data_IF_628485405652
#
_entry.id   IF_628485405652
#
_cell.length_a   1.000
_cell.length_b   1.000
_cell.length_c   1.000
_cell.angle_alpha   90.00
_cell.angle_beta   90.00
_cell.angle_gamma   90.00
#
_symmetry.space_group_name_H-M   'P 1'
#
loop_
_entity.id
_entity.type
_entity.pdbx_description
1 polymer ?
#
# COMPACT_ATOMS: atom_id res chain seq x y z
N UNK A 1 17.93 -12.31 13.26
CA UNK A 1 17.45 -11.59 12.04
C UNK A 1 16.07 -11.93 12.00
N UNK A 2 14.95 -11.54 12.20
CA UNK A 2 13.71 -11.95 12.67
C UNK A 2 13.08 -12.27 11.04
N UNK A 3 13.26 -13.24 10.76
CA UNK A 3 12.05 -13.39 9.22
C UNK A 3 10.93 -13.24 9.55
N UNK A 4 10.80 -11.80 9.49
CA UNK A 4 9.11 -10.99 9.24
C UNK A 4 8.09 -12.00 8.45
N UNK A 5 7.55 -12.70 9.42
CA UNK A 5 6.26 -13.56 8.82
C UNK A 5 4.98 -12.82 8.68
N UNK A 6 5.34 -11.54 8.34
CA UNK A 6 3.78 -10.62 8.11
C UNK A 6 3.25 -10.73 6.52
N UNK A 7 2.39 -11.32 6.36
CA UNK A 7 2.04 -11.32 4.71
C UNK A 7 2.13 -10.18 4.27
N UNK A 8 1.57 -9.04 5.06
CA UNK A 8 1.47 -7.72 4.03
C UNK A 8 1.65 -6.50 5.64
N UNK A 9 2.70 -5.80 5.16
CA UNK A 9 3.18 -4.99 6.07
C UNK A 9 2.92 -3.34 5.20
N UNK A 10 1.89 -2.84 5.62
CA UNK A 10 1.04 -1.17 5.09
C UNK A 10 2.57 -0.35 5.90
N UNK A 11 2.94 -0.24 6.73
CA UNK A 11 3.92 0.68 7.52
C UNK A 11 4.89 0.96 6.76
N UNK A 12 5.87 -0.49 6.33
CA UNK A 12 6.68 -0.69 5.72
C UNK A 12 6.41 -0.09 4.13
N UNK A 13 5.25 -0.92 3.33
CA UNK A 13 5.48 -0.32 1.99
C UNK A 13 5.05 1.12 1.90
N UNK A 14 4.39 1.88 3.00
CA UNK A 14 4.17 3.39 3.31
C UNK A 14 5.60 4.12 3.30
N UNK A 15 6.51 3.44 3.92
CA UNK A 15 8.06 4.01 4.19
C UNK A 15 8.40 4.17 2.85
N UNK A 16 8.25 2.92 2.23
CA UNK A 16 8.63 2.81 0.78
C UNK A 16 8.45 3.58 -0.52
N UNK A 17 8.04 4.46 -0.37
CA UNK A 17 6.89 5.01 -0.95
C UNK A 17 6.87 6.69 -0.56
N UNK A 18 7.23 7.11 0.67
CA UNK A 18 7.25 8.31 1.10
C UNK A 18 6.04 8.52 1.75
N UNK A 19 5.30 7.59 1.81
CA UNK A 19 4.40 7.82 2.87
C UNK A 19 2.70 7.77 1.72
N UNK A 20 2.98 7.61 0.32
CA UNK A 20 2.03 7.93 -0.48
C UNK A 20 1.02 6.65 -0.27
N UNK A 21 -0.19 6.58 0.43
CA UNK A 21 -0.94 5.42 0.11
C UNK A 21 -1.49 4.81 -1.14
N UNK A 22 -2.27 6.10 -1.97
CA UNK A 22 -3.12 5.81 -3.17
C UNK A 22 -2.25 4.91 -3.79
N UNK A 23 -0.60 4.90 -3.50
CA UNK A 23 0.42 4.35 -5.05
C UNK A 23 1.08 3.12 -4.28
N UNK A 24 0.71 3.07 -3.10
CA UNK A 24 1.05 1.95 -2.48
C UNK A 24 -0.93 0.21 -2.93
N UNK A 25 -1.54 1.10 -2.52
CA UNK A 25 -2.85 0.32 -2.97
C UNK A 25 -2.90 0.31 -4.25
N UNK A 26 -2.09 1.27 -5.14
CA UNK A 26 -2.45 0.87 -6.50
C UNK A 26 -1.25 -0.56 -6.85
N UNK A 27 -0.17 0.12 -6.47
CA UNK A 27 0.68 -1.36 -6.79
C UNK A 27 0.29 -2.57 -5.91
N UNK A 28 -0.22 -2.83 -5.09
CA UNK A 28 -0.90 -3.79 -4.33
C UNK A 28 -2.06 -4.60 -5.17
N UNK A 29 -2.91 -3.39 -5.63
CA UNK A 29 -3.70 -4.23 -6.49
C UNK A 29 -3.45 -5.11 -8.10
N UNK A 30 -2.13 -3.77 -8.42
CA UNK A 30 -1.46 -4.34 -9.74
C UNK A 30 -0.31 -5.96 -9.63
N UNK A 31 -0.45 -5.95 -8.21
CA UNK A 31 0.46 -7.42 -7.59
C UNK A 31 -0.16 -8.10 -8.25
N UNK A 32 -1.76 -8.31 -7.13
CA UNK A 32 -2.74 -8.99 -7.50
C UNK A 32 -3.28 -9.57 -8.78
N UNK A 33 -3.23 -8.82 -9.25
CA UNK A 33 -3.39 -8.66 -11.22
C UNK A 33 -2.85 -9.32 -12.09
N UNK A 34 -1.37 -8.95 -11.68
CA UNK A 34 -0.31 -9.86 -12.17
C UNK A 34 0.00 -11.31 -12.07
N UNK A 35 -0.04 -11.61 -10.47
CA UNK A 35 0.46 -13.13 -9.70
C UNK A 35 -0.50 -13.84 -9.60
N UNK A 36 -1.69 -13.67 -9.88
CA UNK A 36 -2.78 -14.46 -9.96
C UNK A 36 -2.39 -15.69 -10.62
N UNK A 37 -2.24 -15.67 -11.92
CA UNK A 37 -1.88 -17.26 -12.65
C UNK A 37 -0.25 -17.36 -12.52
N UNK A 38 0.33 -17.33 -11.34
CA UNK A 38 1.31 -17.46 -11.46
C UNK A 38 1.88 -18.80 -11.10
N UNK A 39 0.93 -19.51 -10.82
CA UNK A 39 1.02 -20.77 -10.15
C UNK A 39 1.37 -21.79 -11.59
N UNK A 40 -0.14 -21.04 -12.17
CA UNK A 40 -0.58 -22.17 -13.27
C UNK A 40 1.15 -21.68 -14.59
N UNK A 41 1.28 -20.50 -14.63
CA UNK A 41 2.54 -20.13 -15.21
C UNK A 41 3.58 -21.00 -14.94
N UNK A 42 4.29 -21.05 -13.89
CA UNK A 42 5.12 -21.59 -13.47
C UNK A 42 5.30 -23.19 -13.75
N UNK A 43 3.78 -23.80 -13.78
CA UNK A 43 3.48 -25.38 -13.68
C UNK A 43 4.06 -25.42 -15.47
N UNK A 44 3.46 -24.86 -16.07
CA UNK A 44 3.66 -24.80 -17.45
C UNK A 44 5.27 -23.99 -17.89
N UNK A 45 5.87 -23.83 -17.13
CA UNK A 45 7.44 -23.23 -17.80
C UNK A 45 8.25 -24.91 -17.22
N UNK A 46 7.78 -25.24 -16.25
CA UNK A 46 8.64 -26.44 -15.46
C UNK A 46 8.04 -27.86 -16.23
N UNK A 47 6.64 -27.98 -16.56
CA UNK A 47 6.55 -28.94 -17.45
C UNK A 47 7.27 -28.90 -18.95
N UNK A 48 7.60 -27.35 -19.45
CA UNK A 48 8.83 -27.60 -21.11
C UNK A 48 9.85 -27.77 -20.45
N UNK A 49 10.30 -27.57 -19.44
CA UNK A 49 12.01 -27.69 -18.73
C UNK A 49 12.72 -26.34 -19.26
N UNK A 50 11.23 -25.05 -19.22
CA UNK A 50 12.15 -23.88 -19.25
C UNK A 50 12.34 -23.05 -18.01
N UNK A 51 13.05 -23.86 -17.07
CA UNK A 51 13.64 -23.63 -15.61
C UNK A 51 14.02 -22.05 -15.56
N UNK A 52 14.63 -21.34 -17.01
CA UNK A 52 15.34 -20.08 -16.53
C UNK A 52 13.89 -19.03 -17.26
N UNK A 53 13.11 -19.13 -16.91
CA UNK A 53 12.02 -18.28 -17.18
C UNK A 53 10.99 -18.78 -16.25
N UNK A 54 11.00 -20.00 -15.35
CA UNK A 54 10.36 -20.01 -14.35
C UNK A 54 11.51 -19.41 -13.20
N UNK A 55 12.19 -19.45 -13.55
CA UNK A 55 13.38 -18.28 -12.04
C UNK A 55 13.26 -16.97 -12.43
N UNK A 56 13.20 -16.39 -14.05
CA UNK A 56 13.26 -15.01 -14.03
C UNK A 56 11.78 -14.41 -13.38
N UNK A 57 10.13 -15.42 -13.56
CA UNK A 57 9.03 -15.33 -12.89
C UNK A 57 9.36 -15.00 -11.15
N UNK A 58 9.80 -15.80 -10.47
CA UNK A 58 10.12 -16.13 -9.24
C UNK A 58 11.19 -14.81 -8.75
N UNK A 59 11.94 -14.37 -9.98
CA UNK A 59 13.22 -13.46 -8.91
C UNK A 59 12.38 -12.14 -9.44
N UNK A 60 11.72 -12.13 -10.30
CA UNK A 60 10.97 -10.36 -10.33
C UNK A 60 9.84 -10.42 -9.44
N UNK A 61 9.18 -11.63 -8.65
CA UNK A 61 8.14 -11.70 -7.70
C UNK A 61 9.06 -11.70 -5.89
N UNK A 62 9.99 -11.96 -6.29
CA UNK A 62 10.71 -11.85 -5.02
C UNK A 62 11.25 -10.22 -4.92
N UNK A 63 11.59 -9.64 -6.05
CA UNK A 63 11.99 -7.73 -6.06
C UNK A 63 10.65 -7.12 -5.35
N UNK A 64 9.17 -7.50 -6.02
CA UNK A 64 8.11 -6.96 -6.31
C UNK A 64 7.78 -7.07 -4.89
N UNK A 65 7.92 -8.35 -3.84
CA UNK A 65 7.31 -8.06 -2.82
C UNK A 65 8.06 -7.72 -1.37
N UNK A 66 9.50 -8.23 -1.87
CA UNK A 66 10.44 -7.05 -0.63
C UNK A 66 10.39 -5.42 -1.01
N UNK A 67 9.70 -4.97 -2.18
CA UNK A 67 9.32 -3.50 -2.17
C UNK A 67 7.96 -3.14 -0.87
N UNK A 68 7.01 -4.23 -1.43
CA UNK A 68 5.64 -3.78 -1.05
C UNK A 68 5.29 -4.23 0.58
N UNK A 69 6.32 -4.80 1.10
CA UNK A 69 5.95 -5.33 2.42
C UNK A 69 5.48 -6.55 2.88
N UNK A 70 5.67 -7.39 1.74
CA UNK A 70 5.07 -8.93 1.38
C UNK A 70 6.07 -9.81 1.86
N UNK A 71 6.05 -9.78 2.79
CA UNK A 71 7.30 -10.38 3.55
C UNK A 71 7.48 -12.00 3.86
N UNK A 72 6.31 -12.45 4.20
CA UNK A 72 5.86 -14.11 4.21
C UNK A 72 6.29 -15.11 2.93
N UNK A 73 5.46 -13.89 1.56
CA UNK A 73 6.15 -14.21 0.38
C UNK A 73 7.30 -13.92 -0.06
N UNK A 74 8.07 -12.87 -0.19
CA UNK A 74 9.23 -12.61 -0.26
C UNK A 74 10.04 -13.69 0.12
N UNK A 75 10.08 -14.11 1.42
CA UNK A 75 10.62 -15.03 2.15
C UNK A 75 10.18 -17.13 1.67
N UNK A 76 9.12 -17.30 1.23
CA UNK A 76 8.70 -18.09 0.37
C UNK A 76 8.84 -18.22 -0.83
N UNK A 77 9.74 -17.30 -1.20
CA UNK A 77 9.88 -17.10 -2.96
C UNK A 77 11.59 -17.71 -3.09
N UNK A 78 12.00 -17.64 -1.85
CA UNK A 78 13.68 -17.56 -1.88
C UNK A 78 14.34 -19.27 -2.36
N UNK A 79 13.87 -20.15 -1.88
CA UNK A 79 14.07 -21.67 -2.47
C UNK A 79 13.49 -21.86 -3.24
N UNK A 80 12.45 -21.24 -3.56
CA UNK A 80 11.94 -21.78 -5.30
C UNK A 80 13.00 -21.34 -6.66
N UNK A 81 13.01 -19.93 -6.08
CA UNK A 81 14.37 -19.05 -6.94
C UNK A 81 15.32 -19.88 -7.11
N UNK A 82 16.03 -20.05 -5.82
CA UNK A 82 16.92 -21.15 -6.06
C UNK A 82 16.90 -22.17 -6.60
N UNK A 83 15.99 -23.32 -6.20
CA UNK A 83 15.82 -24.27 -6.75
C UNK A 83 15.71 -24.33 -8.13
N UNK A 84 15.31 -23.77 -9.09
CA UNK A 84 15.00 -22.93 -10.73
C UNK A 84 16.31 -22.81 -11.24
N UNK A 85 17.36 -21.94 -10.19
CA UNK A 85 18.27 -21.62 -10.92
C UNK A 85 19.48 -22.44 -10.87
N UNK A 86 19.99 -23.09 -9.35
CA UNK A 86 21.32 -23.56 -9.63
C UNK A 86 20.47 -25.64 -9.65
N UNK A 87 19.25 -25.77 -9.55
CA UNK A 87 18.96 -27.76 -9.62
C UNK A 87 18.55 -27.74 -10.69
N UNK A 88 17.52 -26.72 -11.80
CA UNK A 88 16.33 -26.81 -12.39
C UNK A 88 15.96 -27.67 -12.38
N UNK A 89 15.07 -27.79 -10.53
CA UNK A 89 14.03 -28.13 -9.66
C UNK A 89 12.84 -27.58 -9.53
N UNK A 90 12.16 -27.88 -9.48
CA UNK A 90 10.73 -27.64 -8.47
C UNK A 90 11.11 -28.31 -6.82
N UNK A 91 11.61 -26.85 -6.14
CA UNK A 91 11.85 -27.32 -4.55
C UNK A 91 10.73 -28.01 -3.82
N UNK A 92 10.88 -28.30 -3.27
CA UNK A 92 10.23 -29.20 -2.30
C UNK A 92 8.89 -28.25 -1.52
N UNK A 93 9.22 -27.29 -1.48
CA UNK A 93 8.53 -26.01 -0.52
C UNK A 93 7.62 -25.16 -1.30
N UNK A 94 7.44 -26.23 -2.87
CA UNK A 94 6.46 -25.57 -3.43
C UNK A 94 5.26 -25.33 -3.49
N UNK A 95 4.74 -25.76 -2.54
CA UNK A 95 2.93 -25.81 -2.41
C UNK A 95 2.88 -25.40 -0.99
N UNK A 96 3.95 -25.02 -0.33
CA UNK A 96 3.90 -23.94 0.74
C UNK A 96 4.41 -22.44 0.15
N UNK A 97 5.01 -22.60 -0.95
CA UNK A 97 4.79 -21.27 -1.49
C UNK A 97 3.74 -20.74 -2.27
N UNK A 98 2.77 -21.90 -2.85
CA UNK A 98 1.99 -21.20 -3.51
C UNK A 98 0.45 -21.07 -2.37
N UNK A 99 0.68 -21.59 -1.22
CA UNK A 99 0.12 -21.21 0.03
C UNK A 99 0.10 -20.06 0.34
N UNK A 100 0.97 -19.79 0.42
CA UNK A 100 1.70 -17.83 1.11
C UNK A 100 0.93 -16.97 -0.15
N UNK A 101 1.43 -17.68 -1.23
CA UNK A 101 0.76 -16.74 -2.62
C UNK A 101 -0.98 -16.74 -2.60
N UNK A 102 -1.51 -17.52 -2.61
CA UNK A 102 -2.54 -17.36 -1.96
C UNK A 102 -3.15 -16.36 -1.34
N UNK A 103 -2.57 -16.82 -0.28
CA UNK A 103 -2.70 -16.46 1.05
C UNK A 103 -2.97 -14.40 0.85
N UNK A 104 -1.57 -14.16 0.56
CA UNK A 104 -0.79 -12.72 0.19
C UNK A 104 -1.97 -12.29 -0.96
N UNK A 105 -2.67 -12.67 -1.42
CA UNK A 105 -3.21 -12.26 -2.95
C UNK A 105 -4.92 -12.05 -2.04
N UNK A 106 -5.22 -13.48 -1.83
CA UNK A 106 -5.87 -13.03 -0.32
C UNK A 106 -6.08 -11.78 0.41
N UNK A 107 -5.17 -11.43 1.12
CA UNK A 107 -5.12 -10.78 2.52
C UNK A 107 -5.10 -9.04 1.26
N UNK A 108 -4.35 -9.03 0.06
CA UNK A 108 -4.10 -8.17 -0.82
C UNK A 108 -5.78 -7.05 -1.03
N UNK A 109 -6.18 -8.53 -1.51
CA UNK A 109 -7.80 -8.08 -2.30
C UNK A 109 -8.62 -7.68 -1.33
N UNK A 110 -8.87 -8.54 -0.02
CA UNK A 110 -9.01 -7.82 1.30
C UNK A 110 -9.03 -6.37 1.33
N UNK A 111 -7.70 -5.82 1.89
CA UNK A 111 -7.40 -4.77 2.03
C UNK A 111 -8.04 -3.93 1.33
N UNK A 112 -7.96 -3.68 -0.02
CA UNK A 112 -8.44 -3.05 -1.67
C UNK A 112 -10.18 -2.91 -1.59
N UNK A 113 -10.40 -4.14 -1.33
CA UNK A 113 -12.21 -4.44 -1.16
C UNK A 113 -12.79 -3.93 -0.36
N UNK A 114 -12.09 -3.25 0.87
CA UNK A 114 -12.65 -2.57 2.36
C UNK A 114 -12.90 -1.45 1.65
N UNK A 115 -14.09 -0.97 1.55
CA UNK A 115 -14.35 0.58 1.21
C UNK A 115 -13.44 1.06 2.35
N UNK A 116 -13.59 2.03 2.47
CA UNK A 116 -12.53 3.26 3.68
C UNK A 116 -13.31 2.73 4.98
N UNK A 117 -13.52 1.53 5.30
CA UNK A 117 -13.99 1.59 7.08
C UNK A 117 -12.67 0.84 8.02
N UNK A 118 -11.64 1.84 7.88
CA UNK A 118 -11.30 2.22 9.12
C UNK A 118 -11.62 3.81 9.13
N UNK A 119 -13.34 2.99 9.49
CA UNK A 119 -13.87 4.53 10.34
C UNK A 119 -13.22 3.86 12.03
N UNK A 120 -12.53 4.27 12.75
CA UNK A 120 -12.01 4.27 13.72
C UNK A 120 -13.76 5.70 13.84
N UNK A 121 -14.60 4.65 15.06
CA UNK A 121 -15.87 5.52 15.17
C UNK A 121 -16.63 6.71 15.38
N UNK A 122 -17.36 7.22 15.23
CA UNK A 122 -18.23 8.30 15.48
C UNK A 122 -17.92 8.49 16.42
N UNK A 123 -16.60 9.21 17.04
CA UNK A 123 -16.63 10.15 18.52
C UNK A 123 -17.71 10.96 18.73
N UNK A 124 -18.30 11.49 19.29
CA UNK A 124 -19.12 12.83 19.24
C UNK A 124 -18.08 14.04 18.22
N UNK A 125 -18.67 14.97 17.80
CA UNK A 125 -17.57 16.03 17.47
C UNK A 125 -17.04 16.40 19.03
N UNK A 126 -15.98 16.44 19.09
CA UNK A 126 -14.90 17.00 20.78
C UNK A 126 -14.87 18.13 19.84
N UNK A 127 -14.80 18.88 20.78
CA UNK A 127 -14.16 20.64 20.01
C UNK A 127 -12.58 20.34 20.00
N UNK A 128 -12.23 19.47 21.08
CA UNK A 128 -10.34 19.14 21.22
C UNK A 128 -10.18 18.24 19.64
N UNK A 129 -10.90 17.88 19.14
CA UNK A 129 -10.25 16.98 18.12
C UNK A 129 -10.58 18.21 16.54
N UNK A 130 -11.38 18.51 16.27
CA UNK A 130 -11.51 19.60 15.29
C UNK A 130 -10.67 20.73 15.89
N UNK A 131 -10.73 20.93 16.86
CA UNK A 131 -9.17 22.47 17.60
C UNK A 131 -7.69 22.12 16.96
N UNK A 132 -7.93 20.65 16.91
CA UNK A 132 -6.30 20.03 16.90
C UNK A 132 -6.53 19.91 15.71
N UNK A 133 -6.74 19.28 14.70
CA UNK A 133 -7.18 18.60 13.48
C UNK A 133 -6.94 20.58 12.22
N UNK A 134 -7.73 21.27 12.94
CA UNK A 134 -7.46 23.16 12.65
C UNK A 134 -6.32 23.63 12.81
N UNK A 135 -5.60 23.23 14.08
CA UNK A 135 -3.83 23.56 14.22
C UNK A 135 -3.05 22.89 13.46
N UNK A 136 -3.17 21.42 13.07
CA UNK A 136 -2.29 21.09 12.45
C UNK A 136 -2.49 21.38 10.96
N UNK A 137 -3.26 21.62 10.44
CA UNK A 137 -3.79 21.96 9.25
C UNK A 137 -2.98 23.18 8.93
N UNK A 138 -3.08 24.27 9.66
CA UNK A 138 -2.84 26.09 9.99
C UNK A 138 -1.60 25.54 9.76
N UNK A 139 -0.58 25.30 11.09
CA UNK A 139 0.74 24.94 11.14
C UNK A 139 1.74 24.39 9.69
N UNK A 140 0.77 23.31 9.17
CA UNK A 140 1.93 22.62 7.79
C UNK A 140 1.52 23.69 6.75
N UNK A 141 0.20 24.37 6.45
CA UNK A 141 -0.03 25.58 5.53
C UNK A 141 0.99 26.60 5.72
N UNK A 142 1.12 27.16 6.78
CA UNK A 142 1.72 28.40 7.32
C UNK A 142 3.38 27.76 7.06
N UNK A 143 3.93 26.70 7.39
CA UNK A 143 4.93 26.19 6.72
C UNK A 143 5.46 25.75 5.44
N UNK A 144 4.77 25.96 4.54
CA UNK A 144 4.52 25.40 3.27
C UNK A 144 4.71 23.91 2.80
N UNK A 145 4.41 23.14 4.01
CA UNK A 145 4.93 21.71 4.28
C UNK A 145 3.62 20.98 2.99
N UNK A 146 4.91 20.04 2.51
CA UNK A 146 4.09 19.05 1.34
C UNK A 146 2.52 18.48 2.69
N UNK A 147 1.54 18.66 2.48
CA UNK A 147 0.78 17.89 3.09
C UNK A 147 -0.31 16.43 2.35
N UNK A 148 0.32 15.22 2.72
CA UNK A 148 -0.01 14.25 2.12
C UNK A 148 -1.79 14.39 1.98
N UNK A 149 -2.26 13.81 0.99
CA UNK A 149 -3.99 13.96 0.51
C UNK A 149 -5.00 13.27 1.28
N UNK A 150 -3.92 11.77 1.89
CA UNK A 150 -4.96 11.41 3.25
C UNK A 150 -4.98 11.87 4.67
N UNK A 151 -4.13 12.81 4.68
CA UNK A 151 -3.86 13.40 5.53
C UNK A 151 -4.83 14.70 5.82
N UNK A 152 -4.55 15.34 4.63
CA UNK A 152 -5.97 16.37 4.45
C UNK A 152 -6.98 16.11 4.58
N UNK A 153 -7.48 15.08 3.83
CA UNK A 153 -8.79 14.37 3.89
C UNK A 153 -9.15 14.12 5.48
N UNK A 154 -8.26 13.30 6.19
CA UNK A 154 -8.54 12.91 7.71
C UNK A 154 -8.72 14.75 8.62
N UNK A 155 -7.86 15.43 8.39
CA UNK A 155 -8.45 17.08 8.70
C UNK A 155 -9.20 17.89 8.41
N UNK A 156 -9.69 17.64 7.33
CA UNK A 156 -10.88 18.02 6.98
C UNK A 156 -12.28 17.53 7.39
N UNK A 157 -12.71 16.13 7.60
CA UNK A 157 -13.26 14.99 8.12
C UNK A 157 -13.24 15.69 9.27
N UNK A 158 -12.65 15.33 9.81
CA UNK A 158 -12.68 15.93 11.30
C UNK A 158 -12.86 17.40 11.73
N UNK A 159 -12.79 18.32 10.53
CA UNK A 159 -12.90 19.68 10.78
C UNK A 159 -14.75 19.98 10.40
N UNK A 160 -14.99 18.83 9.82
CA UNK A 160 -16.90 18.52 9.66
C UNK A 160 -17.39 20.26 8.85
N UNK A 161 -16.65 20.54 8.16
CA UNK A 161 -16.47 21.39 7.01
C UNK A 161 -18.03 21.31 6.28
N UNK A 162 -18.32 22.39 5.28
CA UNK A 162 -18.94 22.30 4.57
C UNK A 162 -18.38 21.61 2.96
N UNK A 163 -18.79 20.91 1.93
CA UNK A 163 -18.51 19.96 0.89
C UNK A 163 -17.60 21.76 0.04
N UNK A 164 -18.65 22.82 0.19
CA UNK A 164 -18.09 23.68 -0.94
C UNK A 164 -16.59 24.35 -0.10
N UNK A 165 -16.50 24.42 0.92
CA UNK A 165 -15.35 25.05 1.78
C UNK A 165 -14.13 23.43 1.80
N UNK A 166 -14.79 22.36 1.83
CA UNK A 166 -13.19 21.59 1.76
C UNK A 166 -12.73 21.19 0.36
N UNK A 167 -13.62 21.41 -0.20
CA UNK A 167 -13.55 21.42 -2.12
C UNK A 167 -11.93 22.75 -2.33
N UNK A 168 -12.69 24.02 -2.29
CA UNK A 168 -11.86 25.20 -1.72
C UNK A 168 -9.87 24.59 -1.54
N UNK A 169 -10.52 23.74 0.04
CA UNK A 169 -8.84 24.23 0.35
C UNK A 169 -8.07 22.87 0.08
N UNK A 170 -8.87 21.96 -0.17
CA UNK A 170 -8.07 20.58 -1.70
C UNK A 170 -7.82 21.33 -2.49
N UNK A 171 -8.22 21.84 -3.57
CA UNK A 171 -7.76 22.67 -4.61
C UNK A 171 -6.92 23.70 -4.71
N UNK A 172 -6.81 24.40 -3.68
CA UNK A 172 -5.73 25.59 -3.13
C UNK A 172 -4.23 24.59 -2.56
N UNK A 173 -4.84 23.73 -1.87
CA UNK A 173 -3.49 22.83 -1.21
C UNK A 173 -2.71 22.07 -2.87
N UNK A 174 -3.32 21.68 -3.48
CA UNK A 174 -3.56 21.04 -5.14
C UNK A 174 -2.64 21.90 -5.69
N UNK A 175 -2.97 22.97 -6.26
CA UNK A 175 -2.17 24.03 -6.74
C UNK A 175 -1.25 24.83 -6.33
N UNK A 176 -0.86 24.16 -4.60
CA UNK A 176 0.25 24.90 -4.11
C UNK A 176 -0.15 26.31 -3.40
N UNK A 177 -0.95 27.18 -3.51
CA UNK A 177 -1.67 28.15 -3.23
C UNK A 177 -1.95 27.70 -1.65
N UNK A 178 -1.07 27.71 -0.44
CA UNK A 178 -1.30 27.78 0.85
C UNK A 178 -1.33 28.75 1.30
N UNK A 179 -1.47 30.31 0.70
CA UNK A 179 -2.14 31.13 1.32
C UNK A 179 -3.80 31.41 0.78
N UNK A 180 -4.05 30.92 -0.07
CA UNK A 180 -5.94 30.71 -0.15
C UNK A 180 -6.30 29.37 0.41
N UNK A 181 -5.82 28.21 0.84
CA UNK A 181 -5.55 27.79 1.50
C UNK A 181 -5.96 28.07 3.23
N UNK A 182 -5.46 28.65 3.65
CA UNK A 182 -5.31 29.51 4.95
C UNK A 182 -6.49 30.51 4.61
N UNK A 183 -6.71 30.85 3.81
CA UNK A 183 -8.23 32.40 4.09
C UNK A 183 -9.10 31.27 4.12
N UNK A 184 -9.40 30.17 3.25
CA UNK A 184 -10.91 29.64 3.52
C UNK A 184 -10.67 28.50 4.57
N UNK A 185 -9.68 28.47 5.09
CA UNK A 185 -10.18 27.58 6.27
C UNK A 185 -10.27 28.31 7.63
N UNK A 186 -9.87 30.04 7.63
CA UNK A 186 -10.05 30.52 8.69
C UNK A 186 -11.60 31.26 8.18
N UNK A 187 -12.12 31.59 7.28
CA UNK A 187 -13.42 31.76 6.75
C UNK A 187 -14.65 30.61 6.86
N UNK A 188 -13.97 29.33 7.85
CA UNK A 188 -14.32 28.32 8.31
C UNK A 188 -14.88 28.22 9.32
#
# INVERSE_FOLDING_TARGET
>A
MEQSTTVVDIDFGMSQLSGNKKLLFTLLGKFTDEYRSLDADLQAHVAKGDFNEAYSLVHTLKGVTGNLGLFALHNASKPIESGFRNNKRVAEQYPAFVAVLDETIAAVDALIKEPEVTASAPAPANGAAAEQARKQLMTALKASEFIAQNKLDEWLDALALPQEKRSAIIDAVDELDYEEAISELENS
#
